data_IF_060271261451
#
_entry.id   IF_060271261451
#
_cell.length_a   1.000
_cell.length_b   1.000
_cell.length_c   1.000
_cell.angle_alpha   90.00
_cell.angle_beta   90.00
_cell.angle_gamma   90.00
#
_symmetry.space_group_name_H-M   'P 1'
#
loop_
_entity.id
_entity.type
_entity.pdbx_description
1 polymer ?
#
# COMPACT_ATOMS: atom_id res chain seq x y z
N UNK A 1 50.27 -37.30 -59.12
CA UNK A 1 50.06 -35.72 -58.40
C UNK A 1 48.18 -35.58 -58.95
N UNK A 2 48.01 -35.42 -59.28
CA UNK A 2 46.25 -34.35 -59.70
C UNK A 2 45.79 -35.51 -58.46
N UNK A 3 45.53 -37.28 -59.07
CA UNK A 3 44.49 -38.03 -57.84
C UNK A 3 44.92 -37.75 -56.38
N UNK A 4 46.22 -37.69 -56.08
CA UNK A 4 46.63 -37.41 -54.60
C UNK A 4 45.96 -35.99 -54.24
N UNK A 5 46.08 -34.90 -54.78
CA UNK A 5 45.80 -33.60 -54.85
C UNK A 5 44.56 -33.92 -54.76
N UNK A 6 43.62 -34.26 -55.48
CA UNK A 6 41.62 -34.42 -55.40
C UNK A 6 41.41 -35.33 -53.98
N UNK A 7 42.23 -36.10 -53.86
CA UNK A 7 41.94 -36.75 -52.16
C UNK A 7 42.44 -36.18 -51.29
N UNK A 8 43.79 -35.22 -51.03
CA UNK A 8 43.48 -34.30 -50.21
C UNK A 8 42.61 -33.32 -49.67
N UNK A 9 42.10 -33.06 -51.07
CA UNK A 9 41.44 -31.23 -50.88
C UNK A 9 40.02 -32.04 -50.39
N UNK A 10 39.51 -33.30 -50.97
CA UNK A 10 38.51 -33.75 -50.08
C UNK A 10 38.64 -34.15 -48.73
N UNK A 11 39.86 -34.34 -48.59
CA UNK A 11 40.23 -34.52 -46.79
C UNK A 11 39.98 -33.30 -45.95
N UNK A 12 40.64 -32.10 -47.00
CA UNK A 12 40.82 -30.78 -46.20
C UNK A 12 38.86 -30.51 -46.25
N UNK A 13 38.10 -30.35 -46.91
CA UNK A 13 36.78 -30.44 -47.51
C UNK A 13 35.91 -31.14 -45.98
N UNK A 14 36.32 -32.11 -46.21
CA UNK A 14 35.35 -33.23 -44.77
C UNK A 14 35.67 -32.51 -43.49
N UNK A 15 37.10 -31.93 -43.48
CA UNK A 15 37.54 -31.46 -42.04
C UNK A 15 37.03 -30.12 -41.85
N UNK A 16 37.25 -29.09 -43.04
CA UNK A 16 36.46 -28.18 -43.05
C UNK A 16 34.35 -28.32 -42.42
N UNK A 17 34.12 -29.40 -43.47
CA UNK A 17 32.52 -29.28 -42.84
C UNK A 17 32.51 -29.96 -41.37
N UNK A 18 33.02 -30.48 -40.77
CA UNK A 18 33.04 -30.95 -39.35
C UNK A 18 33.43 -29.84 -38.83
N UNK A 19 34.34 -29.26 -38.49
CA UNK A 19 34.52 -27.97 -38.06
C UNK A 19 33.12 -26.47 -37.92
N UNK A 20 32.81 -26.46 -39.44
CA UNK A 20 31.80 -25.86 -39.26
C UNK A 20 30.33 -25.87 -38.62
N UNK A 21 30.09 -27.66 -38.80
CA UNK A 21 29.10 -28.41 -38.09
C UNK A 21 29.25 -28.43 -36.36
N UNK A 22 30.05 -28.38 -35.99
CA UNK A 22 30.39 -27.93 -34.53
C UNK A 22 30.59 -27.02 -33.88
N UNK A 23 30.99 -26.07 -34.80
CA UNK A 23 30.34 -24.05 -34.58
C UNK A 23 29.00 -24.15 -35.00
N UNK A 24 28.18 -24.70 -35.54
CA UNK A 24 26.98 -25.13 -36.30
C UNK A 24 25.85 -25.55 -34.79
N UNK A 25 26.51 -26.68 -34.28
CA UNK A 25 25.74 -27.44 -32.89
C UNK A 25 26.02 -26.38 -31.59
N UNK A 26 27.37 -25.72 -31.63
CA UNK A 26 27.30 -24.99 -30.83
C UNK A 26 26.53 -23.62 -30.64
N UNK A 27 26.33 -23.36 -31.97
CA UNK A 27 25.20 -21.77 -31.83
C UNK A 27 23.62 -22.39 -31.89
N UNK A 28 23.47 -23.70 -32.63
CA UNK A 28 21.98 -24.39 -32.08
C UNK A 28 21.99 -24.39 -30.29
N UNK A 29 22.85 -24.78 -29.67
CA UNK A 29 22.54 -24.74 -28.58
C UNK A 29 22.31 -23.26 -27.66
N UNK A 30 23.39 -22.55 -27.88
CA UNK A 30 23.44 -21.36 -27.51
C UNK A 30 21.84 -20.45 -27.82
N UNK A 31 21.80 -20.45 -29.25
CA UNK A 31 20.06 -19.91 -29.49
C UNK A 31 19.01 -20.69 -28.49
N UNK A 32 18.91 -21.84 -28.28
CA UNK A 32 17.72 -22.48 -27.37
C UNK A 32 18.30 -22.20 -25.62
N UNK A 33 19.17 -21.96 -25.23
CA UNK A 33 19.39 -21.31 -24.40
C UNK A 33 19.12 -19.77 -23.86
N UNK A 34 19.31 -19.07 -24.86
CA UNK A 34 18.72 -17.99 -25.14
C UNK A 34 17.60 -17.44 -25.34
N UNK A 35 16.66 -18.49 -25.58
CA UNK A 35 15.12 -18.82 -25.72
C UNK A 35 14.63 -19.07 -24.61
N UNK A 36 15.46 -19.78 -23.59
CA UNK A 36 14.36 -20.07 -22.60
C UNK A 36 15.21 -19.13 -21.79
N UNK A 37 15.93 -18.40 -21.68
CA UNK A 37 16.39 -17.12 -20.68
C UNK A 37 15.27 -15.90 -21.11
N UNK A 38 15.25 -15.53 -22.49
CA UNK A 38 14.28 -14.49 -22.61
C UNK A 38 12.85 -14.71 -21.96
N UNK A 39 11.96 -16.38 -22.20
CA UNK A 39 11.08 -16.37 -21.32
C UNK A 39 11.15 -16.13 -20.15
N UNK A 40 12.08 -16.85 -19.30
CA UNK A 40 12.33 -16.59 -18.49
C UNK A 40 11.94 -15.21 -17.68
N UNK A 41 13.19 -14.26 -18.53
CA UNK A 41 12.67 -12.87 -18.09
C UNK A 41 11.87 -11.97 -18.28
N UNK A 42 10.94 -12.45 -19.76
CA UNK A 42 9.49 -11.75 -19.87
C UNK A 42 8.65 -12.48 -18.90
N UNK A 43 8.73 -13.35 -18.29
CA UNK A 43 7.76 -13.82 -17.13
C UNK A 43 8.39 -13.48 -16.04
N UNK A 44 8.93 -12.96 -15.43
CA UNK A 44 9.87 -12.29 -14.05
C UNK A 44 8.79 -10.70 -14.60
N UNK A 45 9.62 -9.96 -15.55
CA UNK A 45 8.95 -8.84 -15.76
C UNK A 45 7.54 -8.72 -15.76
N UNK A 46 6.89 -9.41 -16.06
CA UNK A 46 5.58 -9.64 -15.86
C UNK A 46 4.80 -9.81 -14.82
N UNK A 47 5.73 -10.71 -14.09
CA UNK A 47 5.24 -10.69 -12.56
C UNK A 47 5.39 -9.14 -11.42
N UNK A 48 6.54 -8.71 -11.95
CA UNK A 48 7.09 -7.10 -11.39
C UNK A 48 5.83 -6.51 -11.72
N UNK A 49 5.14 -6.36 -13.14
CA UNK A 49 4.17 -5.66 -13.76
C UNK A 49 2.95 -5.91 -12.70
N UNK A 50 2.89 -7.00 -12.83
CA UNK A 50 1.71 -7.35 -11.74
C UNK A 50 1.58 -7.00 -10.41
N UNK A 51 2.71 -7.29 -9.54
CA UNK A 51 3.50 -6.85 -8.35
C UNK A 51 2.66 -5.33 -8.55
N UNK A 52 3.25 -4.33 -9.37
CA UNK A 52 2.83 -2.72 -9.57
C UNK A 52 1.62 -2.33 -9.24
N UNK A 53 0.66 -3.18 -10.46
CA UNK A 53 -0.57 -2.82 -10.60
C UNK A 53 -1.12 -3.04 -9.54
N UNK A 54 -1.01 -4.56 -8.64
CA UNK A 54 -1.50 -4.85 -7.40
C UNK A 54 -1.48 -3.87 -6.22
N UNK A 55 -0.47 -2.59 -6.68
CA UNK A 55 -0.09 -1.62 -5.60
C UNK A 55 -1.64 -0.46 -5.39
N UNK A 56 -1.92 -0.46 -6.90
CA UNK A 56 -2.90 0.84 -6.94
C UNK A 56 -3.79 0.55 -6.20
N UNK A 57 -4.53 -0.57 -6.09
CA UNK A 57 -6.12 -1.01 -4.78
C UNK A 57 -5.33 -0.61 -3.46
N UNK A 58 -4.49 -0.98 -3.10
CA UNK A 58 -3.81 -0.70 -1.44
C UNK A 58 -3.39 1.21 -1.56
N UNK A 59 -3.04 1.73 -2.70
CA UNK A 59 -2.67 3.62 -2.42
C UNK A 59 -3.98 4.12 -2.64
N UNK A 60 -5.26 3.36 -3.22
CA UNK A 60 -6.18 4.20 -3.31
C UNK A 60 -7.09 4.25 -1.76
N UNK A 61 -7.15 3.09 -1.58
CA UNK A 61 -8.07 2.85 -0.22
C UNK A 61 -6.83 3.98 0.81
N UNK A 62 -5.62 3.70 0.66
CA UNK A 62 -4.83 4.55 1.61
C UNK A 62 -5.13 6.26 1.96
N UNK A 63 -5.13 6.62 0.36
CA UNK A 63 -5.83 8.04 0.22
C UNK A 63 -6.95 7.59 0.21
N UNK A 64 -8.09 7.30 0.59
CA UNK A 64 -9.72 7.23 0.34
C UNK A 64 -9.02 7.47 2.23
N UNK A 65 -9.19 7.16 2.99
CA UNK A 65 -8.60 6.65 4.12
C UNK A 65 -8.12 8.09 4.71
N UNK A 66 -7.26 8.71 3.94
CA UNK A 66 -6.60 10.12 4.36
C UNK A 66 -8.01 11.11 4.13
N UNK A 67 -8.75 11.16 2.63
CA UNK A 67 -10.32 11.89 2.77
C UNK A 67 -11.09 12.04 3.35
N UNK A 68 -11.62 10.96 3.90
CA UNK A 68 -12.32 10.72 5.42
C UNK A 68 -11.98 11.20 6.77
N UNK A 69 -10.30 11.16 6.92
CA UNK A 69 -9.94 11.85 7.81
C UNK A 69 -10.28 13.17 7.91
N UNK A 70 -9.90 14.16 6.79
CA UNK A 70 -9.74 15.22 6.50
C UNK A 70 -11.21 16.11 6.42
N UNK A 71 -12.24 15.36 6.35
CA UNK A 71 -13.40 15.41 6.49
C UNK A 71 -13.94 15.69 8.21
N UNK A 72 -12.99 15.26 9.13
CA UNK A 72 -13.15 15.31 10.32
C UNK A 72 -13.47 17.08 11.12
N UNK A 73 -14.25 17.02 12.06
CA UNK A 73 -15.01 18.90 11.96
C UNK A 73 -14.47 18.89 14.26
N UNK A 74 -14.81 19.73 14.20
CA UNK A 74 -14.00 20.82 15.60
C UNK A 74 -13.44 19.94 16.08
N UNK A 75 -13.09 19.38 17.28
CA UNK A 75 -13.00 18.73 18.35
C UNK A 75 -11.73 17.78 18.08
N UNK A 76 -12.28 17.32 16.83
CA UNK A 76 -12.08 15.29 16.44
C UNK A 76 -10.72 16.28 15.10
N UNK A 77 -10.74 17.33 14.53
CA UNK A 77 -9.75 18.00 13.86
C UNK A 77 -8.38 17.83 14.39
N UNK A 78 -7.64 16.41 14.63
CA UNK A 78 -6.15 16.13 15.25
C UNK A 78 -5.42 15.23 14.60
N UNK A 79 -4.21 15.53 14.57
CA UNK A 79 -2.96 14.51 13.53
C UNK A 79 -2.90 13.61 15.12
N UNK A 80 -3.34 12.37 14.77
CA UNK A 80 -3.60 10.91 15.75
C UNK A 80 -2.28 10.18 15.36
N UNK A 81 -1.92 9.54 15.79
CA UNK A 81 -1.35 8.33 14.88
C UNK A 81 -1.64 7.93 13.89
N UNK A 82 -2.91 7.52 13.81
CA UNK A 82 -3.56 6.75 12.86
C UNK A 82 -3.33 8.07 11.03
N UNK A 83 -3.41 8.81 11.45
CA UNK A 83 -2.38 9.82 10.51
C UNK A 83 -1.22 9.95 9.88
N UNK A 84 -0.82 9.57 11.16
CA UNK A 84 0.70 9.89 10.86
C UNK A 84 1.14 8.55 10.38
N UNK A 85 0.65 7.10 10.53
CA UNK A 85 0.68 5.72 9.95
C UNK A 85 0.01 5.50 8.37
N UNK A 86 -1.00 6.62 8.10
CA UNK A 86 -1.56 6.00 6.66
C UNK A 86 -0.68 6.90 5.87
N UNK A 87 -0.30 8.26 6.23
CA UNK A 87 0.56 9.17 5.41
C UNK A 87 2.03 8.52 5.22
N UNK A 88 2.39 7.63 6.28
CA UNK A 88 3.73 7.02 6.04
C UNK A 88 3.28 5.53 4.94
N UNK A 89 2.35 4.70 5.10
CA UNK A 89 1.87 3.77 4.04
C UNK A 89 1.36 4.54 2.76
N UNK A 90 1.18 5.28 2.71
CA UNK A 90 0.98 6.11 1.34
C UNK A 90 2.23 6.19 0.44
N UNK A 91 3.82 7.11 1.00
CA UNK A 91 4.42 6.73 1.00
C UNK A 91 5.33 5.90 0.73
N UNK A 92 5.08 4.22 1.54
CA UNK A 92 5.35 3.29 1.32
C UNK A 92 5.25 2.82 0.20
N UNK A 93 4.09 2.90 -0.31
CA UNK A 93 3.10 2.69 -1.09
C UNK A 93 3.80 3.09 -2.91
N UNK A 94 3.87 4.33 -2.52
CA UNK A 94 4.95 4.84 -3.95
C UNK A 94 6.01 4.28 -3.86
N UNK A 95 7.25 4.58 -2.94
CA UNK A 95 8.10 4.01 -3.18
C UNK A 95 8.61 2.48 -3.33
N UNK A 96 7.81 1.87 -3.49
CA UNK A 96 7.43 0.38 -3.40
C UNK A 96 7.17 0.02 -5.06
N UNK A 97 6.02 1.23 -5.72
CA UNK A 97 5.81 1.40 -6.98
C UNK A 97 6.76 1.98 -7.89
N UNK A 98 7.72 2.57 -7.17
CA UNK A 98 8.45 3.21 -8.04
C UNK A 98 9.95 2.36 -8.10
N UNK A 99 10.21 1.63 -7.26
CA UNK A 99 11.07 0.51 -7.26
C UNK A 99 10.84 -0.38 -8.12
N UNK A 100 9.90 -1.21 -8.07
CA UNK A 100 8.76 -1.88 -9.31
C UNK A 100 8.98 -1.62 -10.58
N UNK A 101 8.46 -0.43 -10.56
CA UNK A 101 8.51 0.79 -11.98
C UNK A 101 9.95 0.55 -12.90
N UNK A 102 11.01 1.04 -11.61
CA UNK A 102 12.45 0.84 -12.01
C UNK A 102 12.87 -0.75 -12.43
N UNK A 103 12.73 -1.77 -12.11
CA UNK A 103 12.93 -3.36 -12.13
C UNK A 103 12.47 -3.60 -13.62
N UNK A 104 10.84 -2.89 -14.02
CA UNK A 104 10.53 -3.44 -14.91
C UNK A 104 11.09 -2.78 -16.51
N UNK A 105 11.39 -1.78 -16.23
CA UNK A 105 12.34 -1.14 -17.11
C UNK A 105 13.73 -1.54 -17.26
N UNK A 106 14.10 -1.71 -16.04
CA UNK A 106 15.64 -2.60 -16.22
C UNK A 106 15.56 -3.88 -17.10
N UNK A 107 14.25 -4.50 -16.73
CA UNK A 107 13.85 -5.89 -17.55
C UNK A 107 13.37 -6.19 -18.50
N UNK A 108 12.96 -5.31 -19.05
CA UNK A 108 12.71 -4.57 -20.25
C UNK A 108 13.67 -3.91 -21.25
N UNK A 109 14.57 -3.27 -20.96
CA UNK A 109 16.36 -2.94 -21.39
C UNK A 109 17.05 -4.52 -21.76
N UNK A 110 17.18 -5.07 -20.59
CA UNK A 110 17.67 -6.07 -20.93
C UNK A 110 17.40 -7.24 -21.85
N UNK A 111 15.91 -7.39 -22.21
CA UNK A 111 15.32 -8.24 -23.11
C UNK A 111 15.56 -8.18 -24.49
N UNK A 112 15.97 -6.61 -24.75
CA UNK A 112 16.04 -5.80 -26.03
C UNK A 112 17.26 -6.43 -26.06
N UNK A 113 18.28 -6.30 -25.52
CA UNK A 113 19.70 -6.63 -25.44
C UNK A 113 19.86 -8.31 -25.90
N UNK A 114 19.16 -9.03 -25.37
CA UNK A 114 18.85 -10.28 -25.21
C UNK A 114 18.20 -10.92 -26.56
N UNK A 115 17.28 -9.88 -26.84
CA UNK A 115 16.90 -10.53 -28.58
C UNK A 115 17.73 -9.84 -29.90
N UNK A 116 18.75 -8.94 -29.87
CA UNK A 116 19.72 -8.52 -30.35
C UNK A 116 21.03 -9.74 -30.55
N UNK A 117 21.52 -9.43 -29.13
CA UNK A 117 22.63 -11.12 -29.12
C UNK A 117 21.50 -12.47 -29.71
N UNK A 118 20.69 -12.38 -29.43
CA UNK A 118 19.96 -13.95 -30.19
C UNK A 118 19.61 -13.35 -32.01
N UNK A 119 19.31 -12.43 -32.12
CA UNK A 119 19.57 -12.11 -33.97
C UNK A 119 20.94 -12.48 -34.24
N UNK A 120 22.02 -12.00 -33.79
CA UNK A 120 23.17 -12.08 -34.24
C UNK A 120 23.67 -13.40 -34.31
N UNK A 121 23.20 -14.28 -33.22
CA UNK A 121 23.24 -15.98 -33.47
C UNK A 121 23.10 -16.52 -34.19
N UNK A 122 21.48 -16.16 -34.91
CA UNK A 122 20.97 -17.07 -35.46
C UNK A 122 21.44 -16.26 -36.99
N UNK A 123 22.22 -14.88 -37.28
CA UNK A 123 22.54 -14.87 -38.19
C UNK A 123 23.79 -15.52 -38.72
N UNK A 124 24.39 -15.84 -37.84
CA UNK A 124 25.95 -16.48 -38.36
C UNK A 124 25.19 -18.42 -38.03
N UNK A 125 24.77 -18.54 -37.16
CA UNK A 125 24.45 -19.89 -37.81
C UNK A 125 23.73 -20.40 -39.19
N UNK A 126 22.89 -19.15 -39.64
CA UNK A 126 22.29 -19.02 -40.78
C UNK A 126 23.74 -19.36 -42.00
N UNK A 127 24.50 -18.37 -41.90
CA UNK A 127 26.00 -18.55 -42.47
C UNK A 127 26.34 -20.16 -42.28
N UNK A 128 26.78 -20.44 -41.12
CA UNK A 128 26.50 -21.75 -40.94
C UNK A 128 25.94 -23.38 -41.74
N UNK A 129 24.73 -22.53 -41.55
CA UNK A 129 24.43 -24.04 -42.62
C UNK A 129 23.98 -23.86 -43.99
N UNK A 130 24.19 -22.13 -44.50
CA UNK A 130 24.21 -22.21 -45.83
C UNK A 130 25.43 -23.13 -46.27
N UNK A 131 26.96 -22.61 -45.33
CA UNK A 131 28.47 -22.93 -45.70
C UNK A 131 28.47 -24.35 -45.93
N UNK A 132 27.67 -25.12 -45.26
CA UNK A 132 27.65 -26.75 -45.32
C UNK A 132 26.72 -27.40 -46.17
N UNK A 133 25.46 -26.55 -46.70
CA UNK A 133 25.09 -26.80 -47.80
C UNK A 133 26.19 -26.62 -49.19
N UNK A 134 26.97 -25.84 -49.03
CA UNK A 134 27.41 -25.54 -50.15
C UNK A 134 29.07 -26.60 -50.17
N UNK A 135 29.56 -26.79 -49.06
CA UNK A 135 30.64 -27.60 -48.73
C UNK A 135 30.23 -28.74 -49.19
N UNK A 136 29.19 -29.55 -48.69
CA UNK A 136 28.88 -30.78 -48.84
C UNK A 136 28.22 -31.11 -50.54
N UNK A 137 27.83 -30.14 -51.56
CA UNK A 137 27.42 -30.29 -52.84
C UNK A 137 28.98 -30.28 -53.27
N UNK A 138 29.82 -29.19 -52.77
CA UNK A 138 31.17 -29.10 -53.54
C UNK A 138 31.49 -30.93 -53.19
N UNK A 139 31.70 -31.62 -52.08
CA UNK A 139 32.23 -32.73 -51.65
C UNK A 139 31.35 -33.81 -52.60
N UNK A 140 30.33 -33.68 -53.07
CA UNK A 140 29.22 -34.90 -53.99
C UNK A 140 29.86 -34.41 -55.17
N UNK A 141 30.70 -33.21 -55.61
CA UNK A 141 30.60 -33.72 -57.12
C UNK A 141 31.91 -34.30 -57.31
N UNK A 142 31.79 -34.92 -58.98
CA UNK A 142 33.09 -35.48 -59.08
C UNK A 142 32.77 -35.63 -60.65
N UNK A 143 33.58 -36.16 -61.36
CA UNK A 143 34.00 -36.18 -62.86
C UNK A 143 32.49 -36.33 -64.19
N UNK A 144 31.49 -37.19 -62.92
CA UNK A 144 30.53 -37.76 -64.09
C UNK A 144 29.48 -37.10 -63.88
N UNK A 145 29.57 -35.65 -62.67
CA UNK A 145 28.04 -34.97 -62.11
C UNK A 145 27.81 -34.18 -63.31
N UNK A 146 26.95 -33.97 -63.70
CA UNK A 146 26.29 -33.24 -64.84
C UNK A 146 26.24 -31.36 -65.13
N UNK A 147 26.87 -30.82 -64.16
CA UNK A 147 26.42 -29.35 -63.77
C UNK A 147 27.80 -28.67 -63.66
N UNK A 148 29.18 -29.53 -64.34
CA UNK A 148 30.80 -29.05 -64.35
C UNK A 148 30.43 -28.70 -65.11
N UNK A 149 31.25 -26.93 -64.98
CA UNK A 149 32.05 -26.60 -66.16
C UNK A 149 33.07 -25.56 -66.10
N UNK A 150 33.37 -25.06 -67.02
CA UNK A 150 34.51 -23.82 -66.97
C UNK A 150 34.18 -22.82 -66.59
N UNK A 151 34.77 -22.26 -65.39
CA UNK A 151 34.30 -20.89 -64.96
C UNK A 151 35.40 -19.37 -65.43
N UNK A 152 34.61 -18.46 -65.47
CA UNK A 152 35.83 -17.23 -65.63
C UNK A 152 36.08 -17.22 -64.09
N UNK A 153 37.23 -16.45 -64.27
CA UNK A 153 38.29 -16.37 -63.07
C UNK A 153 38.30 -17.19 -62.02
N UNK A 154 38.48 -18.39 -62.05
CA UNK A 154 37.99 -19.19 -61.22
C UNK A 154 39.27 -19.29 -59.56
N UNK A 155 40.16 -18.34 -59.92
CA UNK A 155 40.99 -18.39 -58.99
C UNK A 155 40.49 -16.97 -58.14
N UNK A 156 39.48 -16.44 -58.30
CA UNK A 156 39.06 -15.45 -57.57
C UNK A 156 39.04 -15.53 -56.38
N UNK A 157 39.82 -14.52 -55.54
CA UNK A 157 39.38 -14.36 -53.98
C UNK A 157 38.38 -13.18 -54.41
N UNK A 158 36.70 -13.15 -53.61
CA UNK A 158 35.90 -11.91 -53.13
C UNK A 158 36.49 -11.08 -52.38
N UNK A 159 36.34 -9.63 -52.46
CA UNK A 159 36.62 -8.55 -52.08
C UNK A 159 35.96 -8.76 -50.22
N UNK A 160 36.43 -8.84 -49.22
CA UNK A 160 35.67 -9.01 -47.92
C UNK A 160 35.99 -10.60 -47.67
N UNK A 161 37.02 -10.98 -48.22
CA UNK A 161 36.81 -12.70 -48.00
C UNK A 161 37.76 -12.61 -46.16
N UNK A 162 37.20 -13.15 -44.86
CA UNK A 162 38.00 -13.47 -44.07
C UNK A 162 39.09 -14.58 -43.58
N UNK A 163 39.78 -14.53 -42.82
CA UNK A 163 40.82 -15.64 -42.33
C UNK A 163 39.90 -16.39 -41.50
N UNK A 164 40.36 -17.36 -41.60
CA UNK A 164 40.05 -18.73 -40.35
C UNK A 164 40.51 -18.30 -39.18
N UNK A 165 40.90 -17.90 -38.99
CA UNK A 165 40.81 -17.10 -37.17
C UNK A 165 39.77 -16.32 -37.28
N UNK A 166 39.48 -15.26 -37.87
CA UNK A 166 38.34 -14.09 -37.99
C UNK A 166 37.01 -14.86 -38.14
N UNK A 167 36.95 -15.92 -38.83
CA UNK A 167 35.78 -16.67 -38.92
C UNK A 167 35.43 -17.37 -37.49
N UNK A 168 36.60 -18.27 -36.80
CA UNK A 168 36.25 -18.90 -35.61
C UNK A 168 35.83 -17.95 -34.24
N UNK A 169 36.95 -16.44 -34.45
CA UNK A 169 36.43 -15.47 -33.44
C UNK A 169 35.42 -15.13 -33.60
N UNK A 170 34.75 -14.74 -34.62
CA UNK A 170 33.01 -14.04 -34.66
C UNK A 170 32.13 -15.15 -34.26
N UNK A 171 32.10 -16.20 -34.48
CA UNK A 171 31.74 -17.05 -33.47
C UNK A 171 31.43 -17.26 -32.25
N UNK A 172 32.61 -17.44 -31.93
CA UNK A 172 33.37 -17.36 -30.72
C UNK A 172 33.04 -15.80 -29.49
N UNK A 173 33.24 -14.91 -30.08
CA UNK A 173 32.65 -13.62 -30.09
C UNK A 173 30.80 -13.29 -29.72
N UNK A 174 30.56 -14.18 -30.56
CA UNK A 174 28.80 -13.67 -30.18
C UNK A 174 28.47 -14.83 -29.40
N UNK A 175 28.88 -15.96 -29.29
CA UNK A 175 28.86 -17.29 -27.76
C UNK A 175 29.11 -16.28 -26.69
N UNK A 176 29.94 -15.82 -26.32
CA UNK A 176 30.58 -15.18 -25.39
C UNK A 176 30.02 -13.57 -25.18
N UNK A 177 29.45 -12.60 -25.77
CA UNK A 177 28.43 -12.03 -25.60
C UNK A 177 27.01 -12.25 -24.98
N UNK A 178 26.46 -13.22 -25.60
CA UNK A 178 25.38 -14.17 -25.37
C UNK A 178 25.38 -14.45 -24.15
N UNK A 179 26.19 -15.25 -23.78
CA UNK A 179 26.31 -15.44 -22.43
C UNK A 179 26.42 -14.47 -21.36
N UNK A 180 27.49 -13.40 -21.75
CA UNK A 180 27.52 -12.30 -20.60
C UNK A 180 25.88 -11.58 -20.66
N UNK A 181 25.45 -11.79 -21.45
CA UNK A 181 24.10 -11.12 -21.19
C UNK A 181 23.01 -12.02 -21.20
N UNK A 182 23.10 -13.45 -20.69
CA UNK A 182 22.09 -14.19 -20.44
C UNK A 182 22.22 -14.35 -18.86
N UNK A 183 24.06 -14.27 -18.29
CA UNK A 183 24.17 -14.15 -17.01
C UNK A 183 23.73 -12.74 -16.13
N UNK A 184 23.78 -11.35 -17.06
CA UNK A 184 22.96 -10.47 -16.55
C UNK A 184 21.85 -10.15 -16.38
N UNK A 185 21.20 -11.36 -17.33
CA UNK A 185 19.50 -11.33 -17.16
C UNK A 185 19.40 -11.84 -16.04
N UNK A 186 19.94 -13.17 -15.62
CA UNK A 186 19.80 -14.01 -14.47
C UNK A 186 19.71 -13.61 -13.00
N UNK A 187 21.01 -12.45 -12.78
CA UNK A 187 21.21 -11.32 -11.91
C UNK A 187 19.71 -10.60 -11.73
N UNK A 188 19.42 -9.96 -12.90
CA UNK A 188 18.33 -8.69 -13.13
C UNK A 188 17.26 -9.40 -12.51
N UNK A 189 16.59 -11.32 -13.29
CA UNK A 189 15.75 -11.71 -12.12
C UNK A 189 15.99 -12.16 -10.81
N UNK A 190 17.07 -12.82 -9.98
CA UNK A 190 17.16 -13.15 -8.79
C UNK A 190 16.79 -10.99 -8.07
N UNK A 191 17.55 -10.33 -8.36
CA UNK A 191 17.19 -8.84 -7.83
C UNK A 191 15.70 -8.36 -8.06
N UNK A 192 14.99 -8.63 -8.95
CA UNK A 192 13.52 -8.41 -9.57
C UNK A 192 12.97 -9.31 -8.61
N UNK A 193 12.78 -10.36 -8.27
CA UNK A 193 12.12 -11.53 -7.21
C UNK A 193 11.94 -10.70 -5.60
N UNK A 194 13.57 -10.68 -5.61
CA UNK A 194 13.75 -9.92 -4.38
C UNK A 194 13.04 -8.65 -4.10
N UNK A 195 12.97 -8.03 -4.99
CA UNK A 195 12.68 -6.33 -4.93
C UNK A 195 11.11 -6.84 -4.71
N UNK A 196 10.10 -7.72 -5.44
CA UNK A 196 9.02 -8.48 -5.34
C UNK A 196 8.92 -8.38 -3.88
N UNK A 197 9.47 -9.26 -3.23
CA UNK A 197 9.26 -10.38 -1.72
C UNK A 197 9.32 -8.85 -1.19
N UNK A 198 10.43 -8.06 -0.80
CA UNK A 198 10.87 -6.96 -0.42
C UNK A 198 9.52 -6.11 -0.08
N UNK A 199 9.43 -5.13 -1.14
CA UNK A 199 7.99 -4.43 -1.51
C UNK A 199 6.92 -5.17 -0.68
N UNK A 200 6.37 -6.18 -0.76
CA UNK A 200 5.26 -7.23 -0.30
C UNK A 200 5.31 -7.21 1.29
N UNK A 201 6.70 -7.42 1.81
CA UNK A 201 6.79 -7.29 3.28
C UNK A 201 7.08 -5.87 3.97
N UNK A 202 7.38 -4.93 3.06
CA UNK A 202 7.36 -3.37 3.77
C UNK A 202 5.95 -3.00 3.48
N UNK A 203 5.37 -3.56 2.94
CA UNK A 203 3.64 -2.88 2.58
C UNK A 203 3.04 -3.95 4.01
N UNK A 204 3.45 -4.98 4.14
CA UNK A 204 2.35 -5.81 5.45
C UNK A 204 2.91 -5.26 6.47
N UNK A 205 4.27 -5.03 6.87
CA UNK A 205 4.41 -4.17 7.82
C UNK A 205 3.69 -3.09 8.56
N UNK A 206 3.94 -2.21 7.17
CA UNK A 206 3.06 -0.64 6.72
C UNK A 206 1.80 -1.14 7.45
N UNK A 207 0.75 -2.04 6.77
CA UNK A 207 -0.16 -2.20 6.98
C UNK A 207 -0.89 -2.62 8.37
N UNK A 208 -0.07 -3.38 9.24
CA UNK A 208 -0.10 -4.05 10.23
C UNK A 208 -0.01 -2.50 11.13
N UNK A 209 0.99 -1.64 11.15
CA UNK A 209 0.99 -0.34 11.84
C UNK A 209 -0.40 0.44 11.90
N UNK A 210 -0.63 0.59 11.06
CA UNK A 210 -1.64 1.05 10.23
C UNK A 210 -2.91 0.85 10.80
N UNK A 211 -3.04 -0.32 10.87
CA UNK A 211 -4.27 -1.29 11.83
C UNK A 211 -4.48 -1.30 13.14
N UNK A 212 -3.27 -1.36 13.52
CA UNK A 212 -2.87 -1.52 15.25
C UNK A 212 -3.82 0.49 15.45
N UNK A 213 -2.88 0.99 14.78
CA UNK A 213 -3.12 2.48 15.19
C UNK A 213 -4.64 2.60 15.15
N UNK A 214 -5.18 2.25 14.03
CA UNK A 214 -6.74 2.09 14.20
C UNK A 214 -7.55 1.58 14.89
N UNK A 215 -7.18 0.37 15.38
CA UNK A 215 -7.83 -0.33 16.31
C UNK A 215 -7.52 0.14 17.61
N UNK A 216 -6.23 0.82 18.28
CA UNK A 216 -5.80 1.52 19.16
C UNK A 216 -7.27 3.18 19.33
N UNK A 217 -7.35 3.52 18.40
CA UNK A 217 -7.75 4.63 18.79
C UNK A 217 -9.06 4.73 18.54
N UNK A 218 -10.00 3.10 17.54
CA UNK A 218 -11.31 3.04 17.68
C UNK A 218 -11.96 2.60 19.66
N UNK A 219 -10.14 1.88 20.22
CA UNK A 219 -10.86 1.97 21.86
C UNK A 219 -10.57 3.05 22.42
N UNK A 220 -10.18 3.97 22.18
CA UNK A 220 -9.97 5.11 23.05
C UNK A 220 -11.14 5.59 22.57
N UNK A 221 -11.91 5.79 21.42
CA UNK A 221 -13.13 6.40 21.50
C UNK A 221 -14.19 5.78 22.08
N UNK A 222 -14.31 4.54 22.05
CA UNK A 222 -15.36 3.66 22.79
C UNK A 222 -15.61 4.27 24.04
N UNK A 223 -14.22 3.79 24.62
CA UNK A 223 -13.98 4.35 26.20
C UNK A 223 -14.37 5.88 26.30
N UNK A 224 -14.24 6.63 25.40
CA UNK A 224 -14.94 8.11 25.69
C UNK A 224 -16.16 8.34 25.52
N UNK A 225 -16.39 7.57 24.73
CA UNK A 225 -18.07 7.33 24.53
C UNK A 225 -18.63 7.01 25.88
N UNK A 226 -18.57 5.90 26.36
CA UNK A 226 -18.60 5.39 27.42
C UNK A 226 -18.57 6.28 28.96
N UNK A 227 -17.41 6.89 29.05
CA UNK A 227 -17.13 7.36 29.64
C UNK A 227 -18.15 8.77 29.85
N UNK A 228 -18.39 9.56 28.64
CA UNK A 228 -19.26 10.59 28.46
C UNK A 228 -20.48 10.03 28.83
N UNK A 229 -21.73 8.72 28.78
CA UNK A 229 -22.45 8.35 28.70
C UNK A 229 -22.84 8.32 30.28
N UNK A 230 -21.80 7.63 30.67
CA UNK A 230 -22.19 7.91 32.24
C UNK A 230 -21.99 8.62 33.32
N UNK A 231 -21.36 10.23 32.81
CA UNK A 231 -21.01 11.41 33.04
C UNK A 231 -22.66 11.64 32.49
N UNK A 232 -23.31 11.80 31.97
CA UNK A 232 -24.67 12.32 31.09
C UNK A 232 -25.40 11.93 31.89
N UNK A 233 -25.57 10.27 32.77
CA UNK A 233 -26.74 9.58 33.44
C UNK A 233 -26.51 10.20 34.44
N UNK A 234 -25.31 10.69 35.40
CA UNK A 234 -25.58 10.97 36.37
C UNK A 234 -25.57 12.35 36.85
N UNK A 235 -25.27 13.33 35.41
CA UNK A 235 -25.93 14.97 35.99
C UNK A 235 -27.64 14.49 35.50
N UNK A 236 -27.93 13.21 34.78
CA UNK A 236 -29.32 14.08 34.78
C UNK A 236 -30.00 13.29 36.54
N UNK A 237 -29.18 12.33 36.72
CA UNK A 237 -29.67 11.93 38.08
C UNK A 237 -29.54 13.28 38.88
N UNK A 238 -28.42 13.95 39.02
CA UNK A 238 -28.08 15.04 39.92
C UNK A 238 -29.13 16.05 39.51
N UNK A 239 -29.71 16.31 38.39
CA UNK A 239 -31.11 17.31 38.25
C UNK A 239 -32.05 16.85 38.50
N UNK A 240 -32.37 15.51 38.49
CA UNK A 240 -33.77 15.02 39.17
C UNK A 240 -33.92 14.99 40.61
N UNK A 241 -32.49 14.71 41.19
CA UNK A 241 -32.39 14.80 42.81
C UNK A 241 -32.74 16.50 43.18
N UNK A 242 -31.41 17.27 42.55
CA UNK A 242 -32.14 19.32 42.51
C UNK A 242 -33.62 19.58 42.14
N UNK A 243 -34.27 18.53 41.18
CA UNK A 243 -35.41 19.00 41.13
C UNK A 243 -36.46 18.62 42.24
N UNK A 244 -36.18 17.40 42.42
CA UNK A 244 -37.51 16.71 43.37
C UNK A 244 -37.18 17.67 44.69
N UNK A 245 -35.92 18.24 45.37
CA UNK A 245 -35.41 19.17 46.47
C UNK A 245 -36.23 20.78 46.44
N UNK A 246 -36.01 21.23 45.44
CA UNK A 246 -36.94 22.29 44.84
C UNK A 246 -38.04 21.98 45.04
N UNK A 247 -38.56 21.20 44.11
CA UNK A 247 -40.18 20.73 44.45
C UNK A 247 -41.00 20.51 46.19
N UNK A 248 -40.16 19.91 46.79
CA UNK A 248 -40.11 20.01 48.58
C UNK A 248 -39.61 21.51 49.31
N UNK A 249 -38.80 22.18 49.10
CA UNK A 249 -38.66 23.52 49.40
C UNK A 249 -39.50 24.30 48.89
N UNK A 250 -40.71 24.15 47.95
CA UNK A 250 -41.37 25.21 47.66
C UNK A 250 -42.82 24.61 48.10
N UNK A 251 -42.97 23.52 48.20
CA UNK A 251 -44.17 22.68 49.60
C UNK A 251 -44.06 23.30 50.70
N UNK A 252 -42.87 23.29 51.30
CA UNK A 252 -42.43 24.11 52.67
C UNK A 252 -42.70 25.38 52.77
N UNK A 253 -42.48 25.97 51.82
CA UNK A 253 -42.67 27.36 51.57
C UNK A 253 -44.29 27.86 51.68
N UNK A 254 -44.92 26.88 50.99
CA UNK A 254 -46.45 26.83 50.58
C UNK A 254 -47.17 26.40 51.98
N UNK A 255 -46.73 25.60 52.67
CA UNK A 255 -47.01 24.85 54.12
C UNK A 255 -46.79 26.41 55.22
N UNK A 256 -45.24 27.05 55.09
CA UNK A 256 -45.19 28.10 55.96
C UNK A 256 -46.13 29.57 55.86
N UNK A 257 -46.42 29.77 54.66
CA UNK A 257 -47.69 30.49 54.05
C UNK A 257 -48.64 30.51 54.79
N UNK A 258 -49.26 29.53 54.41
CA UNK A 258 -50.91 29.32 54.47
C UNK A 258 -50.59 29.25 56.69
N UNK A 259 -49.93 28.71 57.17
CA UNK A 259 -49.90 29.10 58.57
C UNK A 259 -49.51 30.15 58.94
N UNK A 260 -48.64 31.31 58.43
CA UNK A 260 -48.79 32.35 58.47
C UNK A 260 -49.98 33.24 58.44
N UNK A 261 -50.49 32.79 57.66
CA UNK A 261 -52.07 33.30 56.73
C UNK A 261 -53.00 33.00 57.69
N UNK A 262 -52.76 32.33 59.21
CA UNK A 262 -53.83 31.41 59.81
C UNK A 262 -53.41 32.46 61.01
N UNK A 263 -52.27 32.98 61.36
CA UNK A 263 -51.65 33.41 62.64
C UNK A 263 -51.80 35.01 62.45
N UNK A 264 -51.32 35.61 60.98
CA UNK A 264 -52.41 37.22 60.91
C UNK A 264 -53.86 37.29 61.02
N UNK A 265 -54.84 36.03 60.19
CA UNK A 265 -56.42 36.00 60.72
C UNK A 265 -56.52 36.01 61.80
N UNK A 266 -55.82 35.03 62.93
CA UNK A 266 -56.40 35.38 64.15
C UNK A 266 -55.97 36.21 65.02
N UNK A 267 -54.85 36.80 64.57
CA UNK A 267 -54.58 38.33 64.99
C UNK A 267 -55.46 39.55 64.65
N UNK A 268 -55.67 39.72 63.45
CA UNK A 268 -56.73 39.78 63.21
C UNK A 268 -58.30 40.30 63.58
N UNK A 269 -58.47 38.75 63.97
CA UNK A 269 -60.17 38.37 64.46
C UNK A 269 -59.64 38.63 65.92
N UNK A 270 -59.15 38.74 66.83
CA UNK A 270 -58.77 39.24 67.77
C UNK A 270 -59.05 40.37 68.08
N UNK A 271 -58.59 41.74 67.47
CA UNK A 271 -59.18 42.98 67.34
C UNK A 271 -60.27 43.53 67.39
N UNK A 272 -61.66 42.49 66.87
CA UNK A 272 -62.84 42.93 67.44
C UNK A 272 -63.40 42.18 68.29
N UNK A 273 -62.29 42.36 69.50
CA UNK A 273 -63.21 42.13 71.15
C UNK A 273 -64.04 43.20 71.42
N UNK A 274 -65.26 43.00 72.40
CA UNK A 274 -65.49 44.42 72.98
C UNK A 274 -65.22 44.93 74.02
N UNK A 275 -65.15 46.33 74.06
CA UNK A 275 -64.41 47.02 75.21
C UNK A 275 -63.74 46.63 76.08
N UNK A 276 -63.47 46.47 77.62
CA UNK A 276 -62.54 46.05 78.33
C UNK A 276 -61.43 44.80 78.05
N UNK A 277 -62.27 43.93 76.83
CA UNK A 277 -61.41 42.44 76.39
C UNK A 277 -60.48 43.00 75.30
N UNK A 278 -60.23 43.99 75.16
CA UNK A 278 -59.16 44.87 74.25
C UNK A 278 -57.89 44.60 74.91
N UNK A 279 -56.95 43.80 76.03
CA UNK A 279 -56.12 43.86 76.27
C UNK A 279 -55.35 42.95 76.22
N UNK A 280 -54.37 43.40 76.13
CA UNK A 280 -52.89 42.24 75.32
C UNK A 280 -52.28 41.30 76.38
N UNK A 281 -52.91 40.11 75.84
CA UNK A 281 -52.69 38.58 77.07
C UNK A 281 -51.66 37.63 76.33
N UNK A 282 -51.38 36.81 76.75
CA UNK A 282 -50.15 36.40 76.50
C UNK A 282 -50.63 35.19 75.26
N UNK A 283 -51.91 35.18 74.78
CA UNK A 283 -52.18 34.57 73.55
C UNK A 283 -51.85 36.02 72.38
N UNK A 284 -51.84 37.06 72.53
CA UNK A 284 -51.37 37.93 71.90
C UNK A 284 -49.85 38.35 71.94
N UNK A 285 -49.34 38.05 72.67
CA UNK A 285 -47.57 38.22 72.95
C UNK A 285 -47.56 36.59 71.92
N UNK A 286 -47.69 35.46 71.97
CA UNK A 286 -47.29 34.03 71.13
C UNK A 286 -47.46 34.39 70.02
N UNK A 287 -49.03 34.33 69.71
CA UNK A 287 -49.49 35.18 67.85
C UNK A 287 -48.41 36.17 67.46
N UNK A 288 -47.99 37.11 68.34
CA UNK A 288 -46.82 38.16 67.48
C UNK A 288 -45.41 37.77 67.25
N UNK A 289 -44.62 36.47 68.30
CA UNK A 289 -43.47 35.94 67.81
C UNK A 289 -44.20 34.83 67.06
N UNK A 290 -44.97 34.34 67.12
CA UNK A 290 -45.34 33.27 65.84
C UNK A 290 -45.33 33.38 64.54
N UNK A 291 -45.94 35.04 64.09
CA UNK A 291 -45.88 35.80 62.99
C UNK A 291 -44.04 35.86 62.84
N UNK A 292 -43.32 36.57 63.85
CA UNK A 292 -42.00 36.63 63.51
C UNK A 292 -40.85 35.93 63.01
N UNK A 293 -41.18 34.33 63.97
CA UNK A 293 -40.94 33.12 63.59
C UNK A 293 -41.19 32.41 61.96
N UNK A 294 -42.42 32.72 61.61
CA UNK A 294 -42.64 32.44 60.03
C UNK A 294 -42.22 32.89 59.10
N UNK A 295 -41.87 34.50 59.51
CA UNK A 295 -41.89 35.30 58.43
C UNK A 295 -39.88 35.05 58.47
N UNK A 296 -39.51 34.91 59.62
CA UNK A 296 -38.12 34.50 59.28
C UNK A 296 -37.90 33.04 58.25
N UNK A 297 -38.82 32.16 59.28
CA UNK A 297 -38.58 30.72 58.22
C UNK A 297 -38.64 30.81 56.89
N UNK A 298 -39.85 31.85 56.32
CA UNK A 298 -39.99 31.73 54.98
C UNK A 298 -38.85 33.04 54.17
N UNK A 299 -38.08 33.81 54.98
CA UNK A 299 -37.17 34.35 54.18
C UNK A 299 -36.25 33.37 54.27
N UNK A 300 -35.75 32.03 54.90
CA UNK A 300 -34.59 31.59 55.16
C UNK A 300 -34.62 30.40 53.60
N UNK A 301 -36.12 30.03 53.48
CA UNK A 301 -36.78 29.41 52.38
C UNK A 301 -36.54 30.00 51.57
N UNK A 302 -36.67 30.65 51.30
CA UNK A 302 -36.96 31.95 49.74
C UNK A 302 -35.78 32.39 49.70
N UNK A 303 -34.24 32.26 50.33
CA UNK A 303 -33.14 32.42 50.23
C UNK A 303 -32.81 31.20 49.65
N UNK A 304 -32.66 30.06 50.03
CA UNK A 304 -32.71 28.78 50.06
C UNK A 304 -32.91 28.21 48.28
N UNK A 305 -34.34 28.04 48.01
CA UNK A 305 -34.90 28.22 46.95
C UNK A 305 -34.17 29.56 45.66
N UNK A 306 -33.82 30.28 45.87
CA UNK A 306 -33.23 31.29 45.27
C UNK A 306 -31.75 30.57 44.94
N UNK A 307 -30.97 30.22 45.92
CA UNK A 307 -29.87 29.30 45.70
C UNK A 307 -29.50 28.45 45.19
N UNK A 308 -30.87 27.44 44.94
CA UNK A 308 -31.16 26.25 44.05
C UNK A 308 -31.67 26.31 42.64
N UNK A 309 -31.75 27.70 42.29
CA UNK A 309 -32.29 28.13 40.54
C UNK A 309 -31.47 28.81 40.24
#
# INVERSE_FOLDING_TARGET
QAKWDEHNNRTRLTERINSVNRWKETLDKCLADVDVEITALTKVKEMAEHALQAKNLCLDVAIECLTLRESRRAVDVVRDPVEEELHKEVKVIEKAKKELQQRVSEAFEQLCLLQEARQRLSFDHGCKVETLEVDRSCLSLSVNSPNISFKVNPTRVPNGSTTPEEWEMNSLCNKKHTEAEMNASTLLREATLLAIAQTNNELEAQREAANFALRKRISDLERAHDELKWQEQNTLEEIAEMEEDMRRLEKDLRRKMQDLKVAHTRLETRTYRPNTELYCDEVQYGLTDEVHQLEESIRALQQKLAESQ
#
